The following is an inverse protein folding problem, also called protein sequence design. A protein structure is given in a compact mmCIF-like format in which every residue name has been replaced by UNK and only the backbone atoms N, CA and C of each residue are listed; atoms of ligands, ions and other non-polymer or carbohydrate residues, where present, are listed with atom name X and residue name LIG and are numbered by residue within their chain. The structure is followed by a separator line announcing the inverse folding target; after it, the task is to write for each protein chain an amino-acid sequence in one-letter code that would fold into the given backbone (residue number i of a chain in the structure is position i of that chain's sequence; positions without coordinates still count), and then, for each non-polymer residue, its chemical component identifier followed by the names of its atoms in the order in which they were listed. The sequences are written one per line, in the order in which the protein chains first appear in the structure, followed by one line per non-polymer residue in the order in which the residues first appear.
data_IF_543440230304
#
_entry.id   IF_543440230304
#
_cell.length_a   1.000
_cell.length_b   1.000
_cell.length_c   1.000
_cell.angle_alpha   90.00
_cell.angle_beta   90.00
_cell.angle_gamma   90.00
#
_symmetry.space_group_name_H-M   'P 1'
#
loop_
_entity.id
_entity.type
_entity.pdbx_description
1 polymer ?
#
# COMPACT_ATOMS: atom_id res chain seq x y z
N UNK A 1 -77.56 32.51 -42.07
CA UNK A 1 -77.96 31.60 -43.12
C UNK A 1 -77.35 30.16 -43.11
N UNK A 2 -77.75 29.39 -43.38
CA UNK A 2 -78.30 27.62 -44.30
C UNK A 2 -77.09 27.44 -43.32
N UNK A 3 -77.30 26.04 -42.36
CA UNK A 3 -78.65 25.14 -42.73
C UNK A 3 -77.93 23.56 -41.78
N UNK A 4 -79.43 22.96 -42.00
CA UNK A 4 -79.41 21.36 -41.47
C UNK A 4 -78.36 20.44 -42.54
N UNK A 5 -77.99 19.09 -42.01
CA UNK A 5 -78.52 18.04 -42.02
C UNK A 5 -78.28 17.12 -40.71
N UNK A 6 -79.10 15.90 -40.45
CA UNK A 6 -79.09 14.38 -40.35
C UNK A 6 -79.08 13.81 -40.92
N UNK A 7 -78.51 12.77 -40.91
CA UNK A 7 -78.85 11.16 -40.69
C UNK A 7 -78.43 10.86 -39.72
N UNK A 8 -79.09 9.86 -38.85
CA UNK A 8 -79.88 8.79 -39.50
C UNK A 8 -78.91 7.14 -39.55
N UNK A 9 -78.83 6.91 -38.55
CA UNK A 9 -78.19 5.54 -39.04
C UNK A 9 -78.27 4.43 -37.81
N UNK A 10 -78.99 3.24 -37.54
CA UNK A 10 -78.94 2.05 -36.99
C UNK A 10 -78.76 1.95 -35.80
N UNK A 11 -79.19 0.87 -34.86
CA UNK A 11 -78.94 0.49 -33.85
C UNK A 11 -78.24 -1.11 -34.39
N UNK A 12 -76.91 -1.52 -34.27
CA UNK A 12 -76.83 -2.94 -33.94
C UNK A 12 -76.24 -3.23 -32.69
N UNK A 13 -77.14 -4.17 -32.14
CA UNK A 13 -76.56 -4.68 -30.77
C UNK A 13 -75.94 -5.77 -31.15
N UNK A 14 -74.62 -5.56 -30.68
CA UNK A 14 -73.58 -6.40 -30.43
C UNK A 14 -72.39 -6.35 -29.61
N UNK A 15 -72.31 -7.65 -28.78
CA UNK A 15 -70.89 -7.58 -27.64
C UNK A 15 -71.04 -7.18 -26.91
N UNK A 16 -71.93 -7.02 -26.05
CA UNK A 16 -72.03 -7.22 -24.34
C UNK A 16 -70.32 -8.54 -23.76
N UNK A 17 -69.92 -9.36 -24.95
CA UNK A 17 -68.72 -9.90 -24.91
C UNK A 17 -67.39 -9.60 -25.02
N UNK A 18 -67.15 -8.76 -25.77
CA UNK A 18 -66.09 -7.96 -25.91
C UNK A 18 -65.85 -6.58 -25.04
N UNK A 19 -66.74 -6.17 -24.24
CA UNK A 19 -66.67 -5.34 -22.87
C UNK A 19 -65.91 -6.18 -21.66
N UNK A 20 -66.39 -7.55 -21.63
CA UNK A 20 -65.81 -7.86 -20.55
C UNK A 20 -64.38 -8.68 -20.94
N UNK A 21 -63.88 -8.46 -21.88
CA UNK A 21 -62.21 -9.08 -22.55
C UNK A 21 -61.79 -7.39 -21.84
N UNK A 22 -62.18 -6.47 -22.52
CA UNK A 22 -61.45 -5.32 -21.93
C UNK A 22 -61.31 -5.05 -20.68
N UNK A 23 -62.48 -5.03 -20.09
CA UNK A 23 -62.28 -5.04 -18.78
C UNK A 23 -61.65 -5.67 -17.60
N UNK A 24 -61.05 -7.07 -17.58
CA UNK A 24 -60.05 -7.87 -17.42
C UNK A 24 -58.73 -7.35 -17.65
N UNK A 25 -58.37 -7.21 -19.11
CA UNK A 25 -56.96 -6.17 -19.59
C UNK A 25 -56.76 -5.31 -19.05
N UNK A 26 -57.23 -4.04 -18.52
CA UNK A 26 -57.02 -2.52 -17.52
C UNK A 26 -56.62 -2.92 -16.16
N UNK A 27 -56.92 -3.71 -15.26
CA UNK A 27 -56.77 -4.40 -13.90
C UNK A 27 -55.07 -5.07 -13.96
N UNK A 28 -54.54 -4.95 -15.04
CA UNK A 28 -53.06 -5.68 -14.66
C UNK A 28 -52.07 -4.77 -15.19
N UNK A 29 -52.11 -3.47 -15.58
CA UNK A 29 -51.00 -2.11 -15.16
C UNK A 29 -50.37 -2.42 -14.13
N UNK A 30 -49.55 -2.86 -13.99
CA UNK A 30 -48.73 -3.08 -13.21
C UNK A 30 -47.82 -1.69 -13.06
N UNK A 31 -47.48 -0.55 -12.35
CA UNK A 31 -47.27 0.20 -12.19
C UNK A 31 -45.50 -0.11 -12.30
N UNK A 32 -44.94 0.84 -13.50
CA UNK A 32 -43.99 0.71 -13.43
C UNK A 32 -42.69 0.52 -12.26
N UNK A 33 -42.29 -0.26 -11.65
CA UNK A 33 -41.27 -0.58 -10.36
C UNK A 33 -40.71 0.47 -10.25
N UNK A 34 -40.26 1.59 -9.19
CA UNK A 34 -39.80 2.89 -8.87
C UNK A 34 -38.29 2.28 -9.15
N UNK A 35 -36.98 2.99 -9.44
CA UNK A 35 -35.30 2.40 -9.24
C UNK A 35 -34.62 1.72 -8.10
N UNK A 36 -35.69 2.72 -7.01
CA UNK A 36 -35.02 2.13 -5.54
C UNK A 36 -36.23 0.44 -5.35
N UNK A 37 -37.23 0.37 -5.53
CA UNK A 37 -37.75 -0.94 -6.02
C UNK A 37 -36.74 -2.28 -6.79
N UNK A 38 -36.47 -1.61 -8.14
CA UNK A 38 -35.33 -2.02 -8.58
C UNK A 38 -33.95 -2.79 -7.89
N UNK A 39 -33.54 -2.05 -7.16
CA UNK A 39 -32.25 -1.86 -6.10
C UNK A 39 -32.41 -2.59 -5.51
N UNK A 40 -33.80 -2.73 -4.40
CA UNK A 40 -34.27 -3.35 -3.52
C UNK A 40 -34.15 -5.09 -3.89
N UNK A 41 -35.34 -5.38 -4.89
CA UNK A 41 -35.17 -6.19 -5.16
C UNK A 41 -33.98 -7.15 -5.95
N UNK A 42 -33.16 -6.22 -6.22
CA UNK A 42 -31.83 -7.02 -7.02
C UNK A 42 -30.98 -7.81 -5.89
N UNK A 43 -31.26 -6.65 -4.74
CA UNK A 43 -30.49 -6.93 -3.13
C UNK A 43 -31.04 -7.92 -2.32
N UNK A 44 -32.13 -8.20 -2.42
CA UNK A 44 -32.64 -8.32 -1.32
C UNK A 44 -34.32 -9.24 -1.70
N UNK A 45 -34.58 -9.36 -2.88
CA UNK A 45 -34.93 -9.78 -3.89
C UNK A 45 -35.00 -11.44 -3.61
N UNK A 46 -34.12 -12.43 -3.13
CA UNK A 46 -33.43 -13.70 -2.86
C UNK A 46 -34.36 -14.12 -1.25
N UNK A 47 -34.40 -13.05 -0.53
CA UNK A 47 -34.69 -13.27 0.63
C UNK A 47 -36.12 -13.77 0.75
N UNK A 48 -37.30 -12.31 -0.33
CA UNK A 48 -38.56 -12.59 -0.63
C UNK A 48 -39.02 -13.74 -1.22
N UNK A 49 -38.75 -15.09 -1.08
CA UNK A 49 -38.88 -16.49 -1.90
C UNK A 49 -40.34 -16.79 -1.05
N UNK A 50 -41.60 -16.53 -1.78
CA UNK A 50 -43.10 -16.92 -1.33
C UNK A 50 -42.68 -18.26 -1.91
N UNK A 51 -42.62 -19.23 -0.60
CA UNK A 51 -42.89 -20.76 -1.25
C UNK A 51 -44.67 -20.82 -1.19
N UNK A 52 -45.10 -21.42 -1.97
CA UNK A 52 -46.49 -22.12 -2.02
C UNK A 52 -46.64 -23.43 -1.73
N UNK A 53 -46.79 -24.29 -0.51
CA UNK A 53 -47.03 -25.34 -0.25
C UNK A 53 -48.50 -25.62 -0.65
N UNK A 54 -49.32 -26.62 -0.53
CA UNK A 54 -50.48 -27.04 -0.77
C UNK A 54 -51.70 -26.18 -0.60
N UNK A 55 -51.28 -24.91 -1.87
CA UNK A 55 -52.70 -23.66 -1.34
C UNK A 55 -51.86 -22.58 -0.55
N UNK A 56 -51.58 -23.08 0.61
CA UNK A 56 -51.16 -22.17 1.99
C UNK A 56 -49.87 -21.32 1.97
N UNK A 57 -49.95 -19.91 1.43
CA UNK A 57 -48.72 -19.05 1.70
C UNK A 57 -47.68 -19.21 2.84
N UNK A 58 -46.56 -19.80 2.69
CA UNK A 58 -46.05 -19.39 4.20
C UNK A 58 -44.70 -18.28 4.19
N UNK A 59 -44.91 -17.61 5.04
CA UNK A 59 -44.17 -16.61 4.94
C UNK A 59 -42.77 -16.24 5.84
N UNK A 60 -41.60 -16.74 5.27
CA UNK A 60 -40.58 -17.24 5.83
C UNK A 60 -40.08 -16.24 6.66
N UNK A 61 -39.78 -16.60 8.06
CA UNK A 61 -38.81 -16.11 9.14
C UNK A 61 -37.75 -15.20 8.79
N UNK A 62 -37.65 -13.96 8.49
CA UNK A 62 -36.49 -13.52 7.69
C UNK A 62 -35.67 -12.90 9.44
N UNK A 63 -36.29 -12.86 10.47
CA UNK A 63 -35.64 -12.25 11.53
C UNK A 63 -34.57 -13.40 11.96
N UNK A 64 -34.03 -14.62 11.66
CA UNK A 64 -33.15 -15.46 12.04
C UNK A 64 -32.20 -15.19 11.00
N UNK A 65 -32.01 -14.80 9.37
CA UNK A 65 -31.12 -14.73 8.55
C UNK A 65 -30.77 -13.24 9.07
N UNK A 66 -31.42 -12.19 9.26
CA UNK A 66 -31.08 -10.60 9.41
C UNK A 66 -30.16 -10.85 11.21
N UNK A 67 -30.43 -11.59 11.75
CA UNK A 67 -29.79 -11.96 13.03
C UNK A 67 -28.57 -12.96 12.98
N UNK A 68 -28.82 -13.13 11.52
CA UNK A 68 -27.09 -14.18 11.45
C UNK A 68 -26.04 -12.84 10.37
N UNK A 69 -26.51 -12.32 10.00
CA UNK A 69 -25.79 -11.15 9.24
C UNK A 69 -25.73 -9.74 9.56
N UNK A 70 -26.63 -9.96 10.42
CA UNK A 70 -25.79 -8.64 11.77
C UNK A 70 -24.30 -8.32 12.08
N UNK A 71 -24.05 -9.48 12.53
CA UNK A 71 -22.09 -9.31 13.20
C UNK A 71 -21.67 -9.13 11.98
N UNK A 72 -21.86 -9.89 10.34
CA UNK A 72 -21.03 -10.18 9.26
C UNK A 72 -20.76 -8.55 9.04
N UNK A 73 -22.40 -7.46 9.12
CA UNK A 73 -22.93 -6.15 8.36
C UNK A 73 -21.66 -5.68 9.42
N UNK A 74 -21.71 -5.54 10.35
CA UNK A 74 -20.88 -4.96 11.50
C UNK A 74 -19.49 -4.98 11.35
N UNK A 75 -19.00 -6.14 11.17
CA UNK A 75 -17.55 -6.55 10.63
C UNK A 75 -17.18 -5.52 9.76
N UNK A 76 -17.89 -5.94 8.87
CA UNK A 76 -17.61 -4.91 7.24
C UNK A 76 -17.63 -3.46 7.28
N UNK A 77 -18.62 -2.76 8.43
CA UNK A 77 -18.47 -1.47 8.34
C UNK A 77 -17.42 -1.47 9.33
N UNK A 78 -17.10 -1.91 10.06
CA UNK A 78 -15.70 -1.82 11.08
C UNK A 78 -14.40 -1.83 10.05
N UNK A 79 -14.16 -2.74 9.15
CA UNK A 79 -13.37 -3.02 8.35
C UNK A 79 -12.93 -1.67 7.80
N UNK A 80 -14.43 -1.32 6.86
CA UNK A 80 -14.08 0.07 6.44
C UNK A 80 -13.82 1.44 6.62
N UNK A 81 -14.20 1.74 8.15
CA UNK A 81 -13.98 2.41 8.46
C UNK A 81 -12.36 2.42 9.19
N UNK A 82 -12.26 1.29 9.36
CA UNK A 82 -11.13 1.49 9.44
C UNK A 82 -9.51 1.43 8.61
N UNK A 83 -10.23 0.92 7.57
CA UNK A 83 -9.04 1.10 6.30
C UNK A 83 -9.59 2.35 5.57
N UNK A 84 -10.69 3.02 5.92
CA UNK A 84 -10.51 4.57 5.65
C UNK A 84 -9.45 4.91 6.66
N UNK A 85 -9.51 5.04 7.63
CA UNK A 85 -8.78 6.08 8.52
C UNK A 85 -7.39 5.66 8.51
N UNK A 86 -6.84 4.55 8.19
CA UNK A 86 -5.63 4.27 7.79
C UNK A 86 -5.09 4.60 6.67
N UNK A 87 -6.16 4.94 5.65
CA UNK A 87 -5.62 5.39 3.99
C UNK A 87 -5.68 6.71 4.07
N UNK A 88 -6.32 8.06 4.71
CA UNK A 88 -6.19 8.84 5.41
C UNK A 88 -5.08 9.61 6.10
N UNK A 89 -4.19 8.30 7.02
CA UNK A 89 -3.18 8.43 8.21
C UNK A 89 -2.11 7.94 7.23
N UNK A 90 -2.12 7.34 6.13
CA UNK A 90 -1.05 6.54 5.03
C UNK A 90 -0.55 8.00 4.29
N UNK A 91 -1.85 8.86 3.54
CA UNK A 91 -2.10 9.91 2.77
C UNK A 91 -1.04 10.78 3.45
N UNK A 92 -1.46 10.68 5.06
CA UNK A 92 -0.25 12.10 5.61
C UNK A 92 1.62 11.80 6.14
N UNK A 93 1.76 10.37 5.35
CA UNK A 93 2.89 9.68 5.32
C UNK A 93 4.06 10.23 4.29
N UNK A 94 3.62 10.08 3.20
CA UNK A 94 3.91 11.62 2.12
C UNK A 94 5.27 12.73 2.93
N UNK A 95 4.00 13.59 3.39
CA UNK A 95 5.01 14.67 3.67
C UNK A 95 5.88 14.83 4.72
N UNK A 96 6.34 13.34 5.68
CA UNK A 96 7.21 12.93 6.43
C UNK A 96 8.23 12.47 5.79
N UNK A 97 8.02 11.50 4.56
CA UNK A 97 8.96 10.68 3.62
C UNK A 97 9.34 12.08 2.96
N UNK A 98 9.21 12.56 2.49
CA UNK A 98 9.59 13.55 1.47
C UNK A 98 10.52 15.04 2.33
N UNK A 99 10.15 15.17 3.59
CA UNK A 99 11.09 15.72 4.13
C UNK A 99 11.96 15.23 4.71
N UNK A 100 12.41 14.04 4.86
CA UNK A 100 13.44 13.41 5.42
C UNK A 100 14.29 12.95 3.74
N UNK A 101 13.85 12.96 2.86
CA UNK A 101 14.64 12.45 1.79
C UNK A 101 14.89 14.16 1.27
N UNK A 102 14.52 15.13 1.46
CA UNK A 102 14.85 16.28 1.81
C UNK A 102 16.18 16.79 2.57
N UNK A 103 15.95 16.31 3.67
CA UNK A 103 17.09 16.39 4.65
C UNK A 103 18.67 15.49 4.35
N UNK A 104 18.04 14.30 3.68
CA UNK A 104 19.21 13.37 3.53
C UNK A 104 19.63 14.19 2.25
N UNK A 105 19.37 14.57 1.39
CA UNK A 105 19.68 15.59 0.27
C UNK A 105 20.63 16.66 0.43
N UNK A 106 20.02 17.45 1.29
CA UNK A 106 21.06 19.07 1.46
C UNK A 106 22.01 18.12 2.85
N UNK A 107 22.07 16.95 3.83
CA UNK A 107 23.27 16.21 4.23
C UNK A 107 24.28 15.92 3.14
N UNK A 108 23.23 15.50 2.02
CA UNK A 108 24.32 15.15 1.16
C UNK A 108 25.11 15.95 0.08
N UNK A 109 24.68 16.90 0.04
CA UNK A 109 25.23 18.43 -0.77
C UNK A 109 25.96 19.19 -0.08
N UNK A 110 25.85 19.51 1.63
CA UNK A 110 26.98 19.59 2.74
C UNK A 110 28.30 19.45 2.71
N UNK A 111 28.42 18.15 2.45
CA UNK A 111 29.13 16.79 2.22
C UNK A 111 30.18 16.73 1.03
N UNK A 112 29.58 17.30 0.14
CA UNK A 112 29.99 17.64 -1.10
C UNK A 112 30.90 19.04 -1.29
N UNK A 113 29.83 19.55 -0.68
CA UNK A 113 30.58 21.78 -0.90
C UNK A 113 31.49 21.63 0.40
N UNK A 114 31.71 20.74 1.07
CA UNK A 114 33.07 20.35 2.58
C UNK A 114 33.93 20.06 1.56
N UNK A 115 34.07 19.09 1.20
CA UNK A 115 35.16 18.40 -0.02
C UNK A 115 35.39 19.31 -0.88
N UNK A 116 34.47 19.61 -1.74
CA UNK A 116 34.93 20.69 -2.72
C UNK A 116 35.90 21.86 -2.18
N UNK A 117 35.61 22.27 -0.68
CA UNK A 117 36.04 23.36 -0.59
C UNK A 117 37.17 23.18 0.19
N UNK A 118 37.85 22.07 0.68
CA UNK A 118 38.63 21.60 0.75
C UNK A 118 39.65 21.25 -0.29
N UNK A 119 39.07 20.60 -1.49
CA UNK A 119 40.34 20.76 -2.57
C UNK A 119 40.62 22.43 -3.25
N UNK A 120 39.90 22.76 -2.78
CA UNK A 120 39.76 24.27 -3.30
C UNK A 120 40.92 24.81 -2.89
N UNK A 121 41.16 24.85 -1.15
CA UNK A 121 41.76 25.00 0.34
C UNK A 121 43.59 24.36 0.03
N UNK A 122 43.67 23.21 -0.60
CA UNK A 122 44.73 22.78 -0.60
C UNK A 122 45.25 22.40 -2.10
N UNK A 123 44.62 22.30 -2.83
CA UNK A 123 44.79 22.94 -4.40
C UNK A 123 46.37 23.37 -4.50
N UNK A 124 47.45 23.31 -5.06
CA UNK A 124 48.88 23.38 -5.30
C UNK A 124 48.46 24.39 -6.34
N UNK A 125 47.90 23.89 -7.52
CA UNK A 125 47.92 24.96 -8.70
C UNK A 125 46.64 25.74 -9.01
N UNK A 126 47.35 27.13 -9.15
CA UNK A 126 46.13 28.66 -9.38
C UNK A 126 45.33 28.10 -10.24
N UNK A 127 45.74 27.45 -11.26
CA UNK A 127 44.50 27.28 -12.38
C UNK A 127 43.70 26.05 -11.95
N UNK A 128 44.20 25.39 -11.24
CA UNK A 128 43.01 24.08 -10.69
C UNK A 128 42.30 24.90 -9.34
N UNK A 129 42.93 25.82 -9.00
CA UNK A 129 41.66 26.84 -8.19
C UNK A 129 40.49 27.47 -8.42
N UNK A 130 40.86 27.61 -9.72
CA UNK A 130 39.99 28.63 -10.81
C UNK A 130 38.75 27.80 -11.07
N UNK A 131 39.24 26.58 -11.28
CA UNK A 131 37.75 25.50 -11.89
C UNK A 131 37.29 24.67 -10.85
N UNK A 132 38.16 24.67 -9.89
CA UNK A 132 37.19 23.82 -8.32
C UNK A 132 36.66 25.16 -7.55
N UNK A 133 36.90 26.07 -7.81
CA UNK A 133 35.89 27.53 -7.76
C UNK A 133 34.97 27.43 -8.44
N UNK A 134 34.52 27.31 -9.63
CA UNK A 134 33.14 27.66 -10.11
C UNK A 134 32.29 26.58 -9.61
N UNK A 135 32.99 25.34 -10.06
CA UNK A 135 32.57 24.25 -9.47
C UNK A 135 32.18 24.28 -8.08
N UNK A 136 32.40 24.93 -6.96
CA UNK A 136 32.06 25.15 -5.96
C UNK A 136 31.07 26.06 -5.95
N UNK A 137 30.68 27.26 -6.21
CA UNK A 137 30.06 28.52 -6.22
C UNK A 137 28.93 27.64 -6.75
N UNK A 138 28.50 27.05 -8.01
CA UNK A 138 27.25 26.17 -8.05
C UNK A 138 26.86 25.03 -7.75
N UNK A 139 27.40 24.53 -6.58
CA UNK A 139 27.09 23.66 -5.62
C UNK A 139 26.88 24.26 -4.21
N UNK A 140 27.18 25.01 -4.17
CA UNK A 140 26.50 26.63 -3.32
C UNK A 140 25.30 27.34 -3.30
N UNK A 141 25.11 27.36 -4.16
CA UNK A 141 23.94 27.94 -4.99
C UNK A 141 22.98 26.64 -5.05
N UNK A 142 23.27 25.58 -5.49
CA UNK A 142 22.51 24.33 -5.22
C UNK A 142 22.12 23.80 -4.39
N UNK A 143 23.17 24.09 -3.23
CA UNK A 143 22.85 23.79 -1.28
C UNK A 143 22.02 24.97 -1.16
N UNK A 144 21.90 26.15 -1.25
CA UNK A 144 20.78 27.37 -0.73
C UNK A 144 19.47 26.86 -1.22
N UNK A 145 19.36 26.60 -2.04
CA UNK A 145 17.97 26.45 -3.01
C UNK A 145 17.42 25.07 -2.53
N UNK A 146 18.03 24.07 -2.24
CA UNK A 146 17.25 22.91 -1.56
C UNK A 146 17.67 22.70 0.14
N UNK A 147 18.44 23.72 0.25
CA UNK A 147 18.25 24.09 2.15
C UNK A 147 16.93 25.11 2.04
N UNK A 148 16.64 25.64 1.11
CA UNK A 148 15.43 26.58 1.43
C UNK A 148 14.41 25.82 1.04
N UNK A 149 13.99 24.89 0.04
CA UNK A 149 12.81 24.09 -0.01
C UNK A 149 12.95 22.95 1.56
N UNK A 150 14.24 22.78 2.14
CA UNK A 150 14.01 21.59 2.92
C UNK A 150 13.18 22.92 4.83
N UNK A 151 13.49 24.23 4.34
CA UNK A 151 12.75 24.76 5.15
C UNK A 151 11.39 25.87 5.15
N UNK A 152 11.19 25.60 4.00
CA UNK A 152 10.46 26.40 3.35
C UNK A 152 9.26 25.72 2.52
N UNK A 153 9.51 24.31 2.20
CA UNK A 153 8.70 23.43 1.80
C UNK A 153 8.83 23.98 -0.08
N UNK A 154 8.18 23.43 -1.09
CA UNK A 154 8.77 23.54 -2.27
C UNK A 154 8.62 22.34 -3.12
N UNK A 155 9.14 22.34 -4.62
CA UNK A 155 9.07 20.99 -5.41
C UNK A 155 10.97 20.85 -5.31
N UNK A 156 10.97 20.26 -4.55
CA UNK A 156 12.63 19.19 -4.63
C UNK A 156 12.76 19.03 -6.37
N UNK A 157 14.12 19.75 -6.69
CA UNK A 157 14.50 19.35 -7.95
C UNK A 157 14.82 18.07 -8.21
N UNK A 158 14.57 17.11 -9.41
CA UNK A 158 14.48 16.11 -9.77
C UNK A 158 16.08 15.83 -9.94
N UNK A 159 16.92 14.45 -9.26
CA UNK A 159 17.89 14.35 -9.23
C UNK A 159 18.19 13.89 -10.57
N UNK A 160 17.07 12.78 -11.01
CA UNK A 160 17.41 12.36 -12.77
C UNK A 160 16.04 11.74 -13.31
N UNK A 161 16.40 12.54 -14.66
CA UNK A 161 15.46 12.48 -15.76
C UNK A 161 14.28 11.51 -15.47
N UNK A 162 13.21 11.44 -15.36
CA UNK A 162 12.11 10.08 -16.00
C UNK A 162 11.95 9.74 -13.89
N UNK A 163 12.30 10.41 -13.04
CA UNK A 163 11.49 9.87 -12.02
C UNK A 163 10.38 10.76 -11.50
N UNK A 164 9.47 10.08 -11.17
CA UNK A 164 7.73 10.86 -11.16
C UNK A 164 7.52 11.35 -9.80
N UNK A 165 8.62 11.13 -9.36
CA UNK A 165 8.30 11.53 -8.02
C UNK A 165 8.31 13.24 -7.58
N UNK A 166 7.46 14.04 -7.68
CA UNK A 166 7.35 15.38 -8.08
C UNK A 166 6.39 15.63 -6.40
N UNK A 167 7.22 14.93 -5.84
CA UNK A 167 6.36 15.24 -4.47
C UNK A 167 7.09 17.14 -3.70
N UNK A 168 5.67 17.77 -3.71
CA UNK A 168 5.91 18.70 -3.04
C UNK A 168 6.08 18.49 -1.36
N UNK A 169 7.36 19.26 -1.36
CA UNK A 169 7.35 18.58 0.56
C UNK A 169 7.00 19.80 1.05
N UNK A 170 6.37 19.90 1.94
CA UNK A 170 6.16 20.37 2.78
C UNK A 170 7.27 20.93 3.98
N UNK A 171 7.44 22.23 4.30
CA UNK A 171 8.10 22.60 5.29
C UNK A 171 8.34 22.03 6.27
N UNK A 172 9.73 21.11 6.50
CA UNK A 172 10.17 20.08 7.34
C UNK A 172 10.81 20.86 8.16
N UNK A 173 11.65 21.78 8.60
CA UNK A 173 11.81 22.47 9.81
C UNK A 173 10.79 22.25 10.94
N UNK A 174 9.35 22.49 10.34
CA UNK A 174 8.19 22.82 11.07
C UNK A 174 7.38 22.05 11.19
N UNK A 175 7.51 20.51 10.62
CA UNK A 175 7.25 19.20 10.57
C UNK A 175 7.07 18.88 12.20
N UNK A 176 7.81 19.17 13.42
CA UNK A 176 7.59 18.52 14.38
C UNK A 176 8.39 19.89 14.96
N UNK A 177 7.60 20.44 16.93
CA UNK A 177 7.90 20.78 17.68
C UNK A 177 9.61 20.81 17.72
N UNK A 178 10.33 19.47 18.02
CA UNK A 178 11.39 19.28 18.28
C UNK A 178 12.29 19.87 17.20
N UNK A 179 11.88 19.46 15.98
CA UNK A 179 12.95 19.74 15.04
C UNK A 179 12.76 21.28 14.88
N UNK A 180 11.80 21.79 15.03
CA UNK A 180 12.05 23.66 14.77
C UNK A 180 12.83 24.32 15.82
N UNK A 181 12.49 23.25 17.19
CA UNK A 181 13.46 23.62 18.40
C UNK A 181 14.84 23.53 17.97
N UNK A 182 15.02 22.57 17.66
CA UNK A 182 16.52 22.29 17.35
C UNK A 182 17.18 23.69 15.97
N UNK A 183 16.52 23.52 15.14
CA UNK A 183 16.83 24.88 13.96
C UNK A 183 17.23 25.91 14.76
N UNK A 184 15.93 26.57 15.58
CA UNK A 184 15.57 27.94 15.81
C UNK A 184 15.96 28.07 17.33
N UNK A 185 15.78 27.26 17.93
CA UNK A 185 15.35 27.89 19.63
C UNK A 185 16.40 27.40 20.58
N UNK A 186 17.46 26.55 19.89
CA UNK A 186 18.44 25.99 20.60
C UNK A 186 19.42 26.87 20.77
N UNK A 187 19.53 27.25 22.06
CA UNK A 187 20.59 28.15 22.96
C UNK A 187 21.87 27.23 23.54
N UNK A 188 22.09 25.77 23.08
CA UNK A 188 22.74 25.37 23.85
C UNK A 188 23.71 24.89 22.18
N UNK A 189 25.22 24.39 23.02
CA UNK A 189 26.20 23.88 22.12
C UNK A 189 25.23 22.55 21.28
N UNK A 190 25.62 21.83 20.08
CA UNK A 190 24.98 21.00 19.14
C UNK A 190 26.20 19.95 19.46
N UNK A 191 26.86 20.18 19.95
CA UNK A 191 28.28 18.85 19.78
C UNK A 191 27.64 17.51 20.75
N UNK A 192 27.77 16.41 20.34
CA UNK A 192 27.47 15.20 21.24
C UNK A 192 28.70 15.05 22.30
N UNK A 193 29.85 15.98 22.85
CA UNK A 193 31.09 16.06 23.49
C UNK A 193 30.84 17.37 24.54
N UNK A 194 29.75 17.94 25.10
CA UNK A 194 29.16 18.97 25.64
C UNK A 194 30.72 19.60 26.10
N UNK A 195 31.46 18.74 26.89
CA UNK A 195 33.00 19.08 27.35
C UNK A 195 33.82 20.29 26.33
N UNK A 196 33.63 20.00 25.16
CA UNK A 196 34.68 20.68 23.78
C UNK A 196 33.88 21.52 23.32
N UNK A 197 32.19 22.12 23.82
CA UNK A 197 31.95 23.18 23.17
C UNK A 197 32.45 24.57 23.74
N UNK A 198 32.40 25.65 22.74
CA UNK A 198 32.46 26.92 22.35
C UNK A 198 32.82 27.53 23.94
N UNK A 199 33.64 27.89 24.61
CA UNK A 199 33.24 29.01 25.86
C UNK A 199 32.49 30.49 25.54
N UNK A 200 31.83 30.92 26.15
CA UNK A 200 31.26 32.40 25.70
C UNK A 200 32.45 33.67 25.31
N UNK A 201 33.77 33.04 25.71
CA UNK A 201 34.80 34.23 24.87
C UNK A 201 35.27 33.93 23.78
N UNK A 202 34.78 32.67 23.30
CA UNK A 202 35.16 31.78 21.66
C UNK A 202 34.19 33.40 21.02
N UNK A 203 34.97 33.44 19.83
CA UNK A 203 34.78 34.41 18.69
C UNK A 203 33.07 33.56 18.14
N UNK A 204 33.38 32.13 17.87
CA UNK A 204 32.54 31.26 17.46
C UNK A 204 31.29 31.02 18.63
N UNK A 205 31.73 31.22 19.77
CA UNK A 205 30.36 30.51 20.73
C UNK A 205 28.75 30.89 20.37
N UNK A 206 28.46 32.47 19.60
CA UNK A 206 27.43 32.73 19.40
C UNK A 206 26.86 32.36 18.44
N UNK A 207 27.80 31.69 17.43
CA UNK A 207 26.60 30.78 15.80
C UNK A 207 26.56 29.46 16.59
N UNK A 208 27.53 29.36 17.04
CA UNK A 208 27.09 27.97 17.44
C UNK A 208 26.33 27.39 18.33
N UNK A 209 25.68 28.42 19.46
CA UNK A 209 24.44 28.53 20.40
C UNK A 209 23.26 29.19 19.51
N UNK A 210 23.20 29.64 18.47
CA UNK A 210 21.65 30.50 17.69
C UNK A 210 21.06 29.41 17.40
N UNK A 211 21.14 27.73 17.37
CA UNK A 211 20.29 26.86 16.53
C UNK A 211 21.38 26.48 15.73
N UNK A 212 20.68 25.57 14.99
CA UNK A 212 21.53 24.61 13.55
C UNK A 212 21.21 25.53 12.52
N UNK A 213 19.94 26.21 12.03
CA UNK A 213 19.97 27.34 11.33
C UNK A 213 20.93 28.20 10.84
N UNK A 214 21.07 29.16 11.91
CA UNK A 214 21.85 30.85 12.10
C UNK A 214 23.61 29.48 11.65
N UNK A 215 23.73 27.90 12.43
CA UNK A 215 24.82 27.88 11.55
C UNK A 215 25.78 27.07 9.86
N UNK A 216 23.98 26.24 9.74
CA UNK A 216 24.06 26.25 7.96
C UNK A 216 23.77 27.03 6.93
N UNK A 217 23.49 28.97 7.31
CA UNK A 217 23.38 29.75 6.62
C UNK A 217 24.90 30.13 6.65
N UNK A 218 25.19 30.02 7.97
CA UNK A 218 26.68 30.94 7.57
C UNK A 218 27.92 30.31 7.30
N UNK A 219 27.07 28.81 6.95
CA UNK A 219 28.18 27.73 5.95
C UNK A 219 27.66 28.21 4.80
N UNK A 220 26.91 28.28 4.15
CA UNK A 220 26.57 28.73 3.02
C UNK A 220 27.05 29.91 2.65
N UNK A 221 27.24 31.05 3.24
CA UNK A 221 27.21 32.51 3.12
C UNK A 221 29.00 32.38 3.03
N UNK A 222 29.66 31.57 3.71
CA UNK A 222 31.35 31.81 4.20
C UNK A 222 31.74 31.09 3.59
N UNK A 223 31.09 29.97 2.37
CA UNK A 223 31.69 29.01 1.64
C UNK A 223 31.42 29.85 0.12
N UNK A 224 30.11 30.41 0.00
CA UNK A 224 30.36 31.75 -1.11
C UNK A 224 31.91 32.64 -0.99
N UNK A 225 31.04 33.37 0.35
CA UNK A 225 32.88 34.27 0.41
C UNK A 225 33.88 33.60 -0.13
N UNK A 226 34.48 32.60 0.25
CA UNK A 226 35.28 32.17 0.23
C UNK A 226 35.43 31.19 -1.33
N UNK A 227 34.71 30.65 -2.01
CA UNK A 227 34.66 30.80 -3.42
C UNK A 227 34.52 31.92 -4.22
N UNK A 228 34.38 33.40 -3.88
CA UNK A 228 34.48 34.16 -4.24
C UNK A 228 36.01 35.19 -4.07
N UNK A 229 36.63 34.56 -2.88
CA UNK A 229 38.20 35.15 -3.01
C UNK A 229 39.01 34.93 -4.65
N UNK A 230 39.86 35.85 -4.38
CA UNK A 230 40.70 35.64 -5.62
C UNK A 230 41.69 34.12 -5.16
N UNK A 231 42.20 33.72 -6.78
CA UNK A 231 42.60 32.26 -6.50
C UNK A 231 43.70 31.98 -5.43
N UNK A 232 44.64 33.37 -5.65
CA UNK A 232 46.04 32.80 -4.57
C UNK A 232 45.38 33.51 -3.45
N UNK A 233 44.34 33.83 -2.67
CA UNK A 233 43.65 34.11 -1.43
C UNK A 233 42.79 32.68 -1.05
N UNK A 234 42.63 31.88 -1.76
CA UNK A 234 41.62 30.56 -1.37
C UNK A 234 42.46 29.76 -1.00
N UNK A 235 43.01 30.02 0.01
CA UNK A 235 44.16 29.08 0.99
C UNK A 235 43.46 28.19 2.30
N UNK A 236 44.36 27.44 2.92
CA UNK A 236 43.79 26.76 3.81
C UNK A 236 43.98 27.00 4.75
N UNK A 237 44.84 28.43 5.06
CA UNK A 237 45.31 29.40 6.20
C UNK A 237 44.15 30.86 6.68
N UNK A 238 43.21 31.18 5.54
CA UNK A 238 42.15 32.00 5.22
C UNK A 238 41.38 32.29 6.38
N UNK A 239 40.58 33.06 6.84
CA UNK A 239 40.40 33.08 8.05
C UNK A 239 38.57 32.78 8.03
N UNK A 240 38.39 32.54 6.27
CA UNK A 240 36.86 32.13 6.24
C UNK A 240 37.16 30.51 6.17
N UNK A 241 38.14 30.30 6.06
CA UNK A 241 38.33 28.31 5.61
C UNK A 241 38.65 27.95 7.14
N UNK A 242 39.23 28.69 8.23
CA UNK A 242 39.74 28.52 9.41
C UNK A 242 38.28 28.09 10.66
N UNK A 243 37.66 29.32 10.17
CA UNK A 243 35.84 29.13 10.95
C UNK A 243 35.56 27.34 10.47
N UNK A 244 35.96 27.48 8.77
CA UNK A 244 34.68 26.31 8.24
C UNK A 244 35.53 25.09 8.89
N UNK A 245 36.59 24.91 8.84
CA UNK A 245 37.21 23.71 9.49
C UNK A 245 36.97 23.83 11.19
N UNK A 246 37.00 24.58 12.04
CA UNK A 246 36.95 24.52 13.17
C UNK A 246 35.30 24.46 13.88
N UNK A 247 34.50 24.64 13.51
CA UNK A 247 33.12 25.00 13.41
C UNK A 247 31.67 23.74 13.09
N UNK A 248 32.35 23.76 11.88
CA UNK A 248 31.60 22.58 11.24
C UNK A 248 31.73 21.53 11.29
N UNK A 249 33.14 20.14 11.56
CA UNK A 249 33.05 18.65 11.67
C UNK A 249 32.34 18.62 13.02
N UNK A 250 32.40 19.36 13.91
CA UNK A 250 31.92 19.30 15.29
C UNK A 250 30.56 19.73 15.17
N UNK A 251 30.46 21.09 15.49
CA UNK A 251 29.15 21.46 15.98
C UNK A 251 27.82 21.35 15.19
N UNK A 252 27.93 22.00 13.55
CA UNK A 252 27.34 21.84 12.72
C UNK A 252 26.68 20.25 12.17
N UNK A 253 27.81 19.38 11.94
CA UNK A 253 27.60 18.30 11.52
C UNK A 253 26.72 17.53 12.77
N UNK A 254 27.15 17.77 14.29
CA UNK A 254 26.61 16.82 15.52
C UNK A 254 24.97 17.27 15.06
N UNK A 255 25.00 18.81 15.19
CA UNK A 255 23.73 18.93 14.93
C UNK A 255 22.26 18.66 13.66
N UNK A 256 23.39 18.45 12.54
CA UNK A 256 22.69 17.68 11.36
C UNK A 256 22.86 16.10 11.55
N UNK A 257 23.08 15.74 12.24
CA UNK A 257 23.11 14.40 12.81
C UNK A 257 21.83 14.16 14.01
N UNK A 258 21.65 15.31 14.57
CA UNK A 258 20.91 15.26 15.35
C UNK A 258 19.28 15.28 14.88
N UNK A 259 19.16 16.45 13.40
CA UNK A 259 18.26 16.63 13.33
C UNK A 259 17.71 15.22 12.26
N UNK A 260 18.57 15.02 11.63
CA UNK A 260 17.83 13.75 10.74
C UNK A 260 17.83 12.84 12.12
N UNK A 261 18.24 12.18 13.00
CA UNK A 261 17.62 11.24 14.24
C UNK A 261 16.19 11.38 14.29
N UNK A 262 15.78 12.93 15.16
CA UNK A 262 14.51 13.60 15.40
C UNK A 262 13.73 13.85 13.50
N UNK A 263 14.22 13.89 12.60
CA UNK A 263 13.45 13.20 11.54
C UNK A 263 13.28 11.82 11.37
N UNK A 264 14.04 10.89 11.48
CA UNK A 264 13.74 9.62 12.11
C UNK A 264 12.93 9.02 12.40
N UNK A 265 12.80 9.65 13.88
CA UNK A 265 11.87 9.31 14.52
C UNK A 265 10.53 9.86 14.68
N UNK A 266 10.51 11.02 14.27
CA UNK A 266 9.09 11.22 14.03
C UNK A 266 8.57 10.44 12.75
N UNK A 267 9.09 10.51 12.03
CA UNK A 267 8.58 9.46 10.66
C UNK A 267 8.37 7.91 11.31
N UNK A 268 9.07 7.27 12.34
CA UNK A 268 8.78 6.19 13.05
C UNK A 268 7.70 6.42 13.45
N UNK A 269 7.28 7.16 14.57
CA UNK A 269 6.04 7.34 15.23
C UNK A 269 4.79 7.54 14.30
N UNK A 270 5.03 8.19 13.21
CA UNK A 270 3.89 7.98 12.41
C UNK A 270 3.77 6.40 11.83
N UNK A 271 4.17 5.62 11.71
CA UNK A 271 4.16 4.49 11.19
C UNK A 271 3.96 3.17 12.33
N UNK A 272 4.50 3.75 13.34
CA UNK A 272 3.87 3.11 14.57
C UNK A 272 2.37 3.45 14.86
N UNK A 273 1.67 4.20 14.90
CA UNK A 273 0.75 4.92 14.82
C UNK A 273 -0.61 4.09 14.33
N UNK A 274 0.12 4.01 12.64
CA UNK A 274 -0.71 2.95 11.37
C UNK A 274 -0.74 1.48 12.05
N UNK A 275 0.51 1.35 12.06
CA UNK A 275 0.56 -0.48 12.39
C UNK A 275 -0.14 -0.83 14.08
N UNK A 276 -0.34 0.56 15.11
CA UNK A 276 -1.13 -0.03 15.88
C UNK A 276 -2.67 -0.24 15.82
N UNK A 277 -2.80 0.68 14.82
CA UNK A 277 -4.54 0.58 14.82
C UNK A 277 -4.75 -0.67 13.42
N UNK A 278 -3.89 -1.03 12.97
CA UNK A 278 -4.10 -2.19 11.67
C UNK A 278 -3.90 -3.65 13.24
N UNK A 279 -3.30 -3.45 13.85
CA UNK A 279 -3.06 -4.61 15.35
C UNK A 279 -4.23 -4.49 16.31
N UNK A 280 -4.86 -3.16 16.44
CA UNK A 280 -6.36 -3.57 17.00
C UNK A 280 -7.36 -4.12 16.38
N UNK A 281 -7.22 -3.77 14.83
CA UNK A 281 -8.24 -4.33 13.86
C UNK A 281 -8.37 -5.91 13.63
N UNK A 282 -6.64 -6.09 14.13
CA UNK A 282 -6.77 -7.82 13.94
C UNK A 282 -7.21 -8.39 15.08
N UNK A 283 -7.20 -7.88 16.45
CA UNK A 283 -7.67 -8.53 18.07
C UNK A 283 -9.54 -8.39 17.72
N UNK A 284 -10.14 -7.24 17.06
CA UNK A 284 -11.41 -6.90 17.13
C UNK A 284 -11.90 -8.13 15.95
N UNK A 285 -11.14 -8.16 15.10
CA UNK A 285 -11.54 -9.41 14.14
C UNK A 285 -11.46 -10.64 14.61
N UNK A 286 -10.43 -11.45 15.20
CA UNK A 286 -10.50 -12.06 16.04
C UNK A 286 -11.72 -12.38 16.84
N UNK A 287 -11.93 -11.48 17.93
CA UNK A 287 -12.85 -11.20 18.46
C UNK A 287 -14.76 -11.68 18.25
N UNK A 288 -14.64 -10.35 17.33
CA UNK A 288 -15.99 -10.71 16.34
C UNK A 288 -16.28 -12.06 15.84
N UNK A 289 -14.94 -12.46 14.90
CA UNK A 289 -15.16 -14.22 14.46
C UNK A 289 -15.40 -15.13 15.49
N UNK A 290 -14.48 -15.46 16.65
CA UNK A 290 -14.73 -16.20 17.98
C UNK A 290 -16.53 -16.01 18.74
N UNK A 291 -16.35 -14.54 18.69
CA UNK A 291 -18.18 -14.29 18.90
C UNK A 291 -18.86 -15.09 18.08
N UNK A 292 -18.54 -14.78 16.84
CA UNK A 292 -19.61 -15.41 16.01
C UNK A 292 -19.99 -17.17 16.10
N UNK A 293 -19.04 -17.25 15.81
CA UNK A 293 -18.33 -18.73 16.01
C UNK A 293 -19.07 -19.78 17.63
N UNK A 294 -19.19 -18.96 18.50
CA UNK A 294 -19.99 -19.19 19.79
C UNK A 294 -21.30 -19.26 19.93
N UNK A 295 -21.82 -17.90 19.43
CA UNK A 295 -22.71 -17.40 19.92
C UNK A 295 -23.96 -17.63 18.93
N UNK A 296 -23.48 -18.11 17.24
CA UNK A 296 -24.69 -17.94 16.12
C UNK A 296 -24.50 -19.30 15.63
N UNK A 297 -22.93 -19.83 15.18
CA UNK A 297 -22.63 -20.57 14.69
C UNK A 297 -22.99 -21.91 15.33
N UNK A 298 -22.79 -22.33 16.73
CA UNK A 298 -22.35 -23.22 17.25
C UNK A 298 -24.02 -23.65 17.82
N UNK A 299 -25.36 -22.68 18.24
CA UNK A 299 -26.37 -23.18 18.34
C UNK A 299 -27.18 -23.21 17.34
N UNK A 300 -26.71 -23.00 16.16
CA UNK A 300 -27.11 -23.21 14.86
C UNK A 300 -27.01 -24.28 13.78
N UNK A 301 -26.06 -25.19 14.69
CA UNK A 301 -25.76 -26.19 13.89
C UNK A 301 -26.52 -27.44 14.85
N UNK A 302 -26.37 -27.21 16.29
CA UNK A 302 -27.45 -28.35 17.07
C UNK A 302 -28.50 -28.22 16.96
N UNK A 303 -29.30 -26.99 16.49
CA UNK A 303 -30.43 -27.22 15.73
C UNK A 303 -30.78 -27.66 14.55
N UNK A 304 -29.94 -27.53 13.53
CA UNK A 304 -29.93 -28.12 12.62
C UNK A 304 -29.49 -29.41 12.37
N UNK A 305 -28.69 -30.22 13.61
CA UNK A 305 -28.60 -31.43 13.93
C UNK A 305 -29.54 -32.23 14.57
N UNK A 306 -30.42 -31.56 15.32
CA UNK A 306 -31.76 -31.98 15.77
C UNK A 306 -33.01 -31.80 14.87
N UNK A 307 -33.27 -31.03 14.33
CA UNK A 307 -34.00 -30.97 12.53
C UNK A 307 -33.78 -32.35 11.75
N UNK A 308 -32.46 -32.67 11.30
CA UNK A 308 -32.04 -33.13 10.58
C UNK A 308 -32.42 -34.98 11.40
N UNK A 309 -32.05 -35.20 12.55
CA UNK A 309 -32.50 -36.39 13.17
C UNK A 309 -34.17 -36.68 13.39
N UNK A 310 -34.57 -35.53 13.54
CA UNK A 310 -36.17 -35.58 13.59
C UNK A 310 -36.91 -36.09 11.89
N UNK A 311 -36.07 -35.34 11.03
CA UNK A 311 -36.40 -35.52 9.50
C UNK A 311 -35.88 -36.93 9.14
N UNK A 312 -34.91 -37.42 9.56
CA UNK A 312 -34.36 -38.74 9.59
C UNK A 312 -35.38 -39.81 10.52
N UNK A 313 -35.70 -39.51 11.68
CA UNK A 313 -36.95 -40.11 12.02
C UNK A 313 -38.33 -40.25 11.01
N UNK A 314 -38.60 -39.59 10.64
CA UNK A 314 -40.13 -39.50 9.96
C UNK A 314 -39.67 -39.76 8.78
N UNK A 315 -38.56 -40.29 7.94
CA UNK A 315 -38.21 -40.87 6.78
C UNK A 315 -37.99 -42.09 7.09
N UNK A 316 -37.45 -42.99 8.22
CA UNK A 316 -37.47 -44.12 8.83
C UNK A 316 -38.65 -44.51 9.02
N UNK A 317 -40.13 -43.96 9.20
CA UNK A 317 -41.03 -44.61 9.97
C UNK A 317 -42.14 -44.89 7.97
N UNK A 318 -41.38 -44.24 7.45
CA UNK A 318 -42.43 -44.79 5.82
C UNK A 318 -42.07 -45.92 5.75
N UNK A 319 -42.85 -46.71 5.15
CA UNK A 319 -42.75 -48.25 4.82
C UNK A 319 -41.96 -48.32 3.55
N UNK A 320 -40.93 -49.10 3.58
CA UNK A 320 -39.97 -49.43 2.62
C UNK A 320 -40.46 -49.28 1.45
N UNK A 321 -41.76 -49.61 0.66
CA UNK A 321 -42.52 -49.43 -0.50
C UNK A 321 -42.59 -48.09 -1.07
N UNK A 322 -42.41 -47.03 0.00
CA UNK A 322 -42.29 -45.70 -0.55
C UNK A 322 -41.07 -45.29 -0.64
N UNK A 323 -40.37 -45.69 -1.66
CA UNK A 323 -38.71 -45.09 -1.78
C UNK A 323 -39.23 -43.39 -1.93
N UNK A 324 -38.90 -42.65 -1.35
CA UNK A 324 -38.87 -40.96 -1.62
C UNK A 324 -37.83 -40.91 -2.45
N UNK A 325 -36.53 -41.26 -2.37
CA UNK A 325 -35.44 -41.16 -3.03
C UNK A 325 -35.84 -41.50 -4.81
N UNK A 326 -36.34 -42.87 -4.76
CA UNK A 326 -36.57 -43.02 -5.69
C UNK A 326 -37.99 -41.86 -6.94
N UNK A 327 -38.80 -41.71 -6.11
CA UNK A 327 -40.29 -41.16 -6.53
C UNK A 327 -39.36 -39.53 -7.25
N UNK A 328 -38.41 -38.62 -5.99
CA UNK A 328 -38.12 -37.51 -5.98
C UNK A 328 -36.81 -37.65 -7.02
N UNK A 329 -35.90 -38.80 -7.06
CA UNK A 329 -34.76 -38.83 -8.58
C UNK A 329 -35.94 -39.00 -9.99
N UNK A 330 -36.92 -39.77 -9.61
CA UNK A 330 -37.86 -39.66 -10.94
C UNK A 330 -38.88 -38.59 -11.76
N UNK A 331 -39.65 -38.27 -10.57
CA UNK A 331 -40.40 -36.74 -10.60
C UNK A 331 -39.37 -35.81 -10.62
N UNK A 332 -38.58 -35.41 -9.78
CA UNK A 332 -38.13 -33.82 -9.93
C UNK A 332 -36.81 -33.60 -10.80
N UNK A 333 -35.87 -35.21 -10.66
CA UNK A 333 -34.80 -34.80 -10.89
C UNK A 333 -35.13 -35.31 -12.91
N UNK A 334 -35.96 -35.83 -12.92
CA UNK A 334 -35.94 -36.35 -14.07
C UNK A 334 -34.91 -37.83 -14.44
N UNK A 335 -34.19 -38.37 -13.74
CA UNK A 335 -33.71 -39.43 -14.03
C UNK A 335 -34.21 -40.75 -14.41
N UNK A 336 -33.92 -41.72 -15.11
CA UNK A 336 -34.41 -42.61 -15.05
C UNK A 336 -34.68 -43.54 -14.10
N UNK A 337 -35.42 -44.46 -13.52
CA UNK A 337 -35.05 -45.23 -12.37
C UNK A 337 -34.32 -46.29 -12.80
N UNK A 338 -33.33 -46.08 -11.91
CA UNK A 338 -32.40 -47.44 -12.23
C UNK A 338 -33.12 -48.80 -11.60
N UNK A 339 -32.88 -49.45 -13.26
CA UNK A 339 -33.81 -50.65 -13.02
C UNK A 339 -32.21 -51.69 -11.94
N UNK A 340 -31.91 -51.68 -10.91
CA UNK A 340 -30.89 -52.42 -10.40
C UNK A 340 -31.66 -53.97 -11.06
N UNK A 341 -30.83 -54.30 -12.32
CA UNK A 341 -31.22 -56.20 -12.38
C UNK A 341 -30.77 -56.84 -11.53
N UNK A 342 -30.93 -56.94 -10.23
CA UNK A 342 -30.72 -58.01 -9.27
C UNK A 342 -31.58 -58.72 -8.90
N UNK A 343 -32.53 -59.54 -9.26
CA UNK A 343 -33.40 -60.34 -9.21
C UNK A 343 -33.66 -61.41 -10.51
N UNK A 344 -32.39 -61.92 -10.90
CA UNK A 344 -32.61 -63.04 -12.07
C UNK A 344 -31.15 -63.82 -12.32
N UNK A 345 -31.07 -65.19 -12.35
CA UNK A 345 -30.67 -66.62 -12.92
C UNK A 345 -29.30 -66.85 -12.30
N UNK A 346 -28.57 -66.95 -11.70
CA UNK A 346 -27.87 -68.17 -12.09
C UNK A 346 -27.99 -68.91 -13.45
N UNK A 347 -27.89 -68.78 -14.27
CA UNK A 347 -27.59 -70.18 -15.30
C UNK A 347 -26.61 -69.87 -16.12
N UNK A 348 -25.83 -70.67 -16.70
CA UNK A 348 -23.98 -70.24 -17.65
C UNK A 348 -24.77 -70.59 -19.14
N UNK A 349 -23.63 -70.33 -19.40
CA UNK A 349 -23.58 -70.71 -20.96
C UNK A 349 -22.48 -68.88 -21.87
N UNK A 350 -21.52 -69.60 -22.05
CA UNK A 350 -21.18 -69.45 -23.16
C UNK A 350 -21.05 -68.49 -24.01
N UNK A 351 -19.76 -67.91 -24.63
CA UNK A 351 -19.22 -67.87 -25.56
C UNK A 351 -20.20 -67.43 -27.15
N UNK A 352 -19.93 -66.25 -27.59
CA UNK A 352 -19.34 -66.33 -29.05
C UNK A 352 -18.56 -64.88 -29.44
N UNK A 353 -17.90 -64.85 -30.17
CA UNK A 353 -17.02 -63.38 -30.14
C UNK A 353 -18.10 -62.79 -31.51
N UNK A 354 -17.60 -61.88 -31.89
CA UNK A 354 -17.37 -61.13 -33.19
C UNK A 354 -16.64 -59.60 -33.07
N UNK A 355 -15.55 -59.31 -33.61
CA UNK A 355 -14.48 -58.60 -33.82
C UNK A 355 -15.76 -57.46 -34.94
N UNK A 356 -15.16 -56.12 -34.96
CA UNK A 356 -15.16 -55.33 -35.95
C UNK A 356 -14.74 -53.57 -35.46
N UNK A 357 -13.92 -53.00 -36.32
CA UNK A 357 -12.79 -52.53 -36.25
C UNK A 357 -12.52 -51.11 -35.68
N UNK A 358 -11.65 -50.36 -34.93
CA UNK A 358 -11.44 -48.78 -35.36
C UNK A 358 -11.70 -48.04 -34.00
N UNK A 359 -10.47 -47.56 -32.87
CA UNK A 359 -9.24 -47.15 -33.69
C UNK A 359 -8.51 -46.82 -32.48
N UNK A 360 -7.20 -46.88 -31.89
CA UNK A 360 -6.47 -45.64 -31.32
C UNK A 360 -6.69 -45.64 -29.91
N UNK A 361 -5.46 -46.49 -28.92
CA UNK A 361 -5.21 -46.25 -27.83
C UNK A 361 -4.72 -45.07 -27.53
N UNK A 362 -4.67 -44.00 -26.50
CA UNK A 362 -2.91 -43.89 -25.95
C UNK A 362 -3.51 -44.26 -24.67
N UNK A 363 -2.33 -44.97 -23.79
CA UNK A 363 -2.38 -45.64 -22.37
C UNK A 363 -1.94 -44.55 -21.77
N UNK A 364 -1.63 -43.59 -20.42
CA UNK A 364 -1.03 -43.58 -19.52
C UNK A 364 -1.24 -43.86 -18.58
N UNK A 365 -0.13 -43.89 -17.58
CA UNK A 365 -0.16 -44.94 -16.46
C UNK A 365 -0.95 -44.29 -15.22
N UNK A 366 -1.43 -45.62 -14.63
CA UNK A 366 -2.40 -45.38 -13.73
C UNK A 366 -1.64 -44.96 -11.94
N UNK A 367 -2.70 -43.97 -11.19
CA UNK A 367 -2.80 -44.44 -9.82
C UNK A 367 -2.06 -43.24 -9.13
N UNK A 368 -3.22 -42.31 -8.95
CA UNK A 368 -3.54 -41.96 -7.47
C UNK A 368 -4.74 -41.16 -7.17
N UNK A 369 -5.28 -41.50 -6.18
CA UNK A 369 -6.50 -40.90 -5.96
C UNK A 369 -6.40 -39.72 -5.07
N UNK A 370 -7.61 -39.19 -5.49
CA UNK A 370 -8.25 -38.38 -4.47
C UNK A 370 -8.49 -36.92 -4.03
N UNK A 371 -8.70 -36.43 -4.29
CA UNK A 371 -9.82 -35.05 -3.20
C UNK A 371 -9.94 -33.64 -4.28
N UNK A 372 -10.86 -33.25 -4.53
CA UNK A 372 -11.17 -31.53 -3.86
C UNK A 372 -10.37 -30.92 -4.26
N UNK A 373 -10.58 -29.66 -5.56
CA UNK A 373 -9.98 -28.38 -5.60
C UNK A 373 -11.01 -27.87 -5.09
N UNK A 374 -10.87 -27.02 -4.01
CA UNK A 374 -10.78 -25.50 -3.06
C UNK A 374 -9.88 -24.96 -2.47
N UNK A 375 -9.13 -23.80 -3.11
CA UNK A 375 -9.27 -22.74 -2.33
C UNK A 375 -7.64 -22.63 -1.39
N UNK A 376 -6.76 -22.25 -1.88
CA UNK A 376 -5.57 -21.84 -1.08
C UNK A 376 -4.24 -21.51 -1.79
N UNK A 377 -4.72 -20.06 -1.98
CA UNK A 377 -3.62 -18.84 -2.06
C UNK A 377 -2.90 -18.56 -1.43
N UNK A 378 -1.62 -18.17 -1.36
CA UNK A 378 -1.57 -17.19 0.20
C UNK A 378 -0.39 -17.57 1.22
N UNK A 379 0.61 -18.42 1.48
CA UNK A 379 1.09 -18.26 2.80
C UNK A 379 2.38 -19.16 2.43
N UNK A 380 3.44 -17.77 3.21
CA UNK A 380 4.55 -18.11 3.13
C UNK A 380 5.72 -17.53 2.18
N UNK A 381 6.35 -16.21 2.40
CA UNK A 381 7.51 -15.61 2.30
C UNK A 381 7.44 -14.44 3.08
N UNK A 382 7.88 -14.18 4.48
CA UNK A 382 8.91 -13.07 5.02
C UNK A 382 10.21 -13.81 5.32
N UNK A 383 11.07 -13.43 4.56
CA UNK A 383 12.53 -13.70 4.88
C UNK A 383 13.08 -12.33 4.51
N UNK A 384 14.26 -11.80 5.37
CA UNK A 384 14.65 -10.34 5.92
C UNK A 384 15.58 -10.05 4.46
N UNK A 385 15.65 -8.63 4.46
CA UNK A 385 16.48 -8.46 3.26
C UNK A 385 16.12 -8.01 1.47
N UNK A 386 15.68 -6.88 1.46
CA UNK A 386 15.45 -6.17 -0.21
C UNK A 386 16.75 -5.65 0.22
N UNK A 387 17.81 -6.24 -0.79
CA UNK A 387 18.33 -5.46 -1.79
C UNK A 387 18.20 -5.34 -3.06
N UNK A 388 18.85 -3.93 -3.35
CA UNK A 388 18.11 -3.48 -4.66
C UNK A 388 18.93 -4.31 -5.41
N UNK A 389 18.68 -4.66 -6.72
CA UNK A 389 19.33 -5.45 -7.51
C UNK A 389 20.44 -4.34 -8.64
N UNK A 390 21.59 -4.60 -8.75
CA UNK A 390 22.68 -3.82 -9.59
C UNK A 390 22.05 -3.76 -10.94
N UNK A 391 22.30 -3.25 -12.30
CA UNK A 391 21.86 -3.07 -13.20
C UNK A 391 23.51 -4.19 -14.22
N UNK A 392 23.40 -5.32 -14.90
CA UNK A 392 24.54 -5.60 -15.45
C UNK A 392 25.25 -4.83 -16.33
N UNK A 393 26.84 -5.18 -15.92
CA UNK A 393 27.61 -3.88 -17.11
C UNK A 393 29.02 -3.21 -16.05
N UNK A 394 29.26 -3.96 -15.18
CA UNK A 394 30.56 -3.26 -14.52
C UNK A 394 31.48 -4.59 -13.83
N UNK A 395 32.52 -4.66 -14.00
CA UNK A 395 33.37 -5.57 -13.69
C UNK A 395 33.84 -5.68 -12.37
N UNK A 396 33.46 -6.94 -11.33
CA UNK A 396 33.67 -6.35 -10.02
C UNK A 396 35.05 -6.23 -9.19
N UNK A 397 34.69 -5.78 -8.64
CA UNK A 397 36.11 -5.47 -7.10
C UNK A 397 35.19 -6.52 -6.24
N UNK A 398 36.22 -7.03 -5.48
CA UNK A 398 36.02 -8.07 -4.39
C UNK A 398 34.61 -7.55 -2.87
N UNK A 399 34.22 -8.00 -2.93
CA UNK A 399 33.45 -8.01 -1.49
C UNK A 399 34.42 -8.71 -0.58
N UNK A 400 35.13 -8.54 0.86
CA UNK A 400 35.27 -9.30 1.82
C UNK A 400 35.16 -8.96 2.82
N UNK A 401 34.34 -9.59 4.07
CA UNK A 401 34.10 -9.96 4.89
C UNK A 401 33.62 -8.56 5.83
N UNK A 402 32.40 -9.28 6.56
CA UNK A 402 31.71 -8.27 7.87
C UNK A 402 32.45 -8.19 8.91
N UNK A 403 32.08 -7.67 10.47
CA UNK A 403 33.06 -7.98 11.68
C UNK A 403 32.45 -6.66 12.41
N UNK A 404 31.88 -6.73 13.58
CA UNK A 404 31.28 -5.65 14.47
C UNK A 404 32.32 -4.88 15.32
N UNK A 405 31.72 -3.84 15.59
CA UNK A 405 32.29 -2.76 16.61
C UNK A 405 32.70 -1.74 16.18
N UNK A 406 31.76 -1.04 16.77
CA UNK A 406 31.69 0.77 17.04
C UNK A 406 32.70 0.66 17.95
N UNK A 407 34.21 0.92 17.76
CA UNK A 407 35.23 1.12 18.45
C UNK A 407 35.76 2.77 18.35
N UNK A 408 35.24 3.72 19.02
CA UNK A 408 36.17 5.23 19.21
C UNK A 408 37.36 4.59 18.93
N UNK A 409 38.31 5.38 18.19
CA UNK A 409 39.63 5.71 17.54
C UNK A 409 40.34 6.32 17.01
N UNK A 410 40.97 7.93 17.72
CA UNK A 410 42.53 8.28 16.85
C UNK A 410 42.16 8.88 15.75
N UNK A 411 42.10 10.49 15.20
CA UNK A 411 43.14 11.03 14.96
C UNK A 411 44.35 11.09 15.13
N UNK A 412 45.17 10.62 14.46
CA UNK A 412 46.91 10.39 14.46
C UNK A 412 47.25 10.69 13.12
N UNK A 413 47.88 11.21 12.48
CA UNK A 413 48.41 11.81 11.21
C UNK A 413 49.48 10.70 10.77
N UNK A 414 50.17 11.38 9.84
CA UNK A 414 51.45 11.30 8.91
C UNK A 414 51.33 10.40 7.52
N UNK A 415 51.73 11.13 6.53
CA UNK A 415 52.73 10.63 5.66
C UNK A 415 52.60 9.15 4.48
N UNK A 416 51.97 9.60 3.38
CA UNK A 416 51.44 8.98 2.74
C UNK A 416 51.30 9.37 1.39
N UNK A 417 52.67 9.66 0.22
CA UNK A 417 52.80 10.24 -0.79
C UNK A 417 51.87 9.27 -2.11
N UNK A 418 51.14 9.74 -2.74
CA UNK A 418 50.28 9.17 -3.94
C UNK A 418 51.03 9.60 -5.17
N UNK A 419 51.52 8.67 -5.83
CA UNK A 419 51.74 8.95 -7.49
C UNK A 419 51.09 9.46 -8.31
N UNK A 420 51.22 10.44 -9.12
CA UNK A 420 50.19 10.74 -10.12
C UNK A 420 50.29 9.58 -11.10
N UNK A 421 49.43 9.34 -11.39
CA UNK A 421 49.40 8.76 -13.19
C UNK A 421 47.93 9.28 -13.81
N UNK A 422 48.80 10.18 -14.64
CA UNK A 422 48.48 10.89 -15.86
C UNK A 422 47.74 10.12 -16.97
N UNK A 423 46.37 9.88 -17.00
CA UNK A 423 46.14 9.12 -17.97
C UNK A 423 45.19 9.88 -18.83
N UNK A 424 45.41 10.69 -19.91
CA UNK A 424 44.60 11.82 -20.99
C UNK A 424 43.87 10.92 -21.44
N UNK A 425 43.04 11.29 -21.84
CA UNK A 425 41.79 10.71 -22.95
C UNK A 425 40.97 12.06 -23.25
N UNK A 426 41.03 13.09 -24.29
CA UNK A 426 40.48 14.32 -25.21
C UNK A 426 39.11 13.65 -25.87
N UNK A 427 38.14 14.64 -26.52
CA UNK A 427 37.84 14.75 -27.39
C UNK A 427 36.24 15.01 -26.77
N UNK A 428 35.90 16.74 -27.02
CA UNK A 428 34.59 17.07 -27.52
C UNK A 428 34.20 16.49 -28.05
N UNK A 429 32.46 16.59 -28.29
CA UNK A 429 31.65 17.56 -29.00
C UNK A 429 30.60 18.22 -28.01
N UNK A 430 30.64 19.27 -28.31
CA UNK A 430 30.56 20.10 -29.83
C UNK A 430 29.02 20.64 -30.01
N UNK A 431 27.99 21.00 -29.23
CA UNK A 431 26.82 21.35 -29.84
C UNK A 431 26.36 22.64 -28.97
N UNK A 432 25.96 24.16 -30.39
CA UNK A 432 25.11 24.97 -30.01
C UNK A 432 25.55 25.91 -28.90
#
# INVERSE_FOLDING_TARGET
MKGKRKPGGKKHSASTAAAAAAAETEKNKKKPKSLGQRIHQALFGWMDTVIKLNGKKLVPNNSVISKFMLPLTVWAVAVIVVFGVTFQRLAGLQAPLASLNAAARVTYLISRVRVTGDHLAFASDINERHRIKDDLLLMVTDLREEYALLMYGGKIHHIAEGTTYSLLTPPAAFASPDVAQLFFRTNGCLRNDKSTCFKPDSPYHQITHNGLDAMVDRFIDTYEAFGNLPAELAYANHTLYLWLNQVVPDDMMDGIYQAIDLFGTYTISKFEGVTQLHQIMMVVTISVVLSFIVLLYRPYVKLLHEESKDIAGMLSQLPAEVSVEETVKVHVLGLPPRVDGRTASMVGGQSIMMMGPGGMMMAGPPGVSGQAGMGMMMSGMMGPGMRIPVPPGQPGMYAGGGGDGFGRGMYGGADGAVAVNVRGRGGAPGYY
#
